data_IF_938428718282
#
_entry.id   IF_938428718282
#
_cell.length_a   1.000
_cell.length_b   1.000
_cell.length_c   1.000
_cell.angle_alpha   90.00
_cell.angle_beta   90.00
_cell.angle_gamma   90.00
#
_symmetry.space_group_name_H-M   'P 1'
#
loop_
_entity.id
_entity.type
_entity.pdbx_description
1 polymer ?
#
# COMPACT_ATOMS: atom_id res chain seq x y z
N UNK A 1 -12.54 -19.94 -7.10
CA UNK A 1 -12.30 -18.66 -7.79
C UNK A 1 -11.72 -18.38 -6.62
N UNK A 2 -10.84 -16.89 -6.97
CA UNK A 2 -10.32 -16.57 -5.88
C UNK A 2 -9.98 -14.60 -6.49
N UNK A 3 -9.95 -13.99 -6.16
CA UNK A 3 -10.15 -12.34 -6.51
C UNK A 3 -8.78 -12.51 -6.81
N UNK A 4 -8.29 -11.60 -8.39
CA UNK A 4 -6.87 -11.02 -8.44
C UNK A 4 -6.26 -10.34 -7.32
N UNK A 5 -6.87 -9.45 -6.56
CA UNK A 5 -6.47 -8.96 -4.97
C UNK A 5 -7.40 -8.30 -4.08
N UNK A 6 -7.08 -8.20 -3.13
CA UNK A 6 -7.45 -7.44 -2.11
C UNK A 6 -6.63 -6.57 -0.71
N UNK A 7 -7.48 -5.73 -0.61
CA UNK A 7 -6.57 -4.67 0.68
C UNK A 7 -6.62 -5.90 1.82
N UNK A 8 -5.40 -5.06 2.15
CA UNK A 8 -4.78 -5.45 3.66
C UNK A 8 -5.62 -5.14 4.72
N UNK A 9 -6.68 -4.20 4.69
CA UNK A 9 -7.79 -4.10 5.79
C UNK A 9 -8.80 -4.98 5.10
N UNK A 10 -9.11 -5.99 6.26
CA UNK A 10 -10.06 -6.98 5.54
C UNK A 10 -11.83 -6.49 5.56
N UNK A 11 -11.95 -5.65 6.36
CA UNK A 11 -13.31 -4.67 7.12
C UNK A 11 -13.70 -3.41 5.83
N UNK A 12 -12.09 -3.14 4.64
CA UNK A 12 -13.05 -2.33 3.89
C UNK A 12 -14.01 -2.69 2.73
N UNK A 13 -14.95 -1.85 2.60
CA UNK A 13 -15.85 -2.12 1.63
C UNK A 13 -15.11 -2.66 -0.08
N UNK A 14 -15.57 -3.04 -0.64
CA UNK A 14 -15.31 -2.93 -2.18
C UNK A 14 -15.03 -1.27 -2.63
N UNK A 15 -16.06 -1.06 -2.59
CA UNK A 15 -16.34 0.44 -2.92
C UNK A 15 -15.42 1.86 -2.56
N UNK A 16 -15.16 0.95 -0.64
CA UNK A 16 -14.34 2.26 -0.54
C UNK A 16 -12.53 1.71 -1.11
N UNK A 17 -12.25 0.50 -1.34
CA UNK A 17 -11.60 -0.16 -1.57
C UNK A 17 -11.05 0.74 -3.37
N UNK A 18 -11.99 0.59 -3.66
CA UNK A 18 -12.15 0.92 -5.08
C UNK A 18 -11.26 2.46 -5.55
N UNK A 19 -12.62 3.25 -4.53
CA UNK A 19 -12.76 4.71 -4.54
C UNK A 19 -11.00 5.22 -3.97
N UNK A 20 -10.63 4.87 -2.73
CA UNK A 20 -9.45 5.14 -2.27
C UNK A 20 -8.48 4.73 -3.18
N UNK A 21 -8.31 3.46 -4.43
CA UNK A 21 -6.70 3.48 -4.47
C UNK A 21 -5.83 3.20 -4.50
N UNK A 22 -5.63 1.68 -4.27
CA UNK A 22 -4.23 0.76 -3.99
C UNK A 22 -4.10 -0.47 -4.37
N UNK A 23 -2.56 -0.33 -4.10
CA UNK A 23 -2.41 -1.97 -3.93
C UNK A 23 -2.86 -2.91 -3.14
N UNK A 24 -2.77 -4.08 -2.75
CA UNK A 24 -2.72 -5.13 -1.58
C UNK A 24 -2.33 -6.40 -2.15
N UNK A 25 -2.90 -7.75 -1.57
CA UNK A 25 -2.65 -8.97 -1.37
C UNK A 25 -2.82 -9.31 -2.69
N UNK A 26 -1.87 -9.33 -3.96
CA UNK A 26 -2.40 -9.89 -5.30
C UNK A 26 -1.38 -8.84 -6.28
N UNK A 27 -1.03 -8.08 -5.29
CA UNK A 27 0.14 -6.35 -6.47
C UNK A 27 1.03 -7.24 -6.95
N UNK A 28 1.46 -8.05 -6.61
CA UNK A 28 2.88 -8.49 -7.33
C UNK A 28 2.63 -8.98 -8.67
N UNK A 29 1.62 -9.84 -8.83
CA UNK A 29 1.19 -10.55 -10.71
C UNK A 29 0.33 -9.34 -11.51
N UNK A 30 -0.79 -8.51 -10.43
CA UNK A 30 -1.69 -7.73 -11.04
C UNK A 30 -2.02 -6.57 -11.15
N UNK A 31 -0.69 -5.46 -10.28
CA UNK A 31 -0.41 -4.42 -9.77
C UNK A 31 -1.44 -3.59 -8.86
N UNK A 32 -1.92 -2.45 -9.18
CA UNK A 32 -2.81 -2.02 -8.38
C UNK A 32 -4.36 -1.33 -8.87
N UNK A 33 -5.05 -1.77 -8.03
CA UNK A 33 -7.08 -1.91 -8.11
C UNK A 33 -6.82 -1.36 -9.37
N UNK A 34 -6.23 -0.04 -9.69
CA UNK A 34 -6.44 1.03 -11.03
C UNK A 34 -5.98 0.14 -12.18
N UNK A 35 -5.50 -0.64 -12.49
CA UNK A 35 -5.04 -1.46 -13.32
C UNK A 35 -5.43 -2.37 -14.05
N UNK A 36 -6.46 -2.59 -14.12
CA UNK A 36 -7.27 -3.38 -15.23
C UNK A 36 -8.53 -4.59 -14.16
N UNK A 37 -8.67 -4.39 -12.59
CA UNK A 37 -8.85 -5.11 -11.83
C UNK A 37 -10.61 -5.02 -11.91
N UNK A 38 -11.15 -3.90 -12.37
CA UNK A 38 -12.63 -3.62 -12.27
C UNK A 38 -12.41 -3.86 -13.40
N UNK A 39 -14.21 -4.56 -14.25
CA UNK A 39 -14.86 -4.78 -15.29
C UNK A 39 -16.00 -4.08 -15.86
N UNK A 40 -16.67 -3.29 -14.69
CA UNK A 40 -17.90 -2.97 -14.76
C UNK A 40 -18.01 -2.28 -13.26
N UNK A 41 -18.74 -1.26 -13.30
CA UNK A 41 -19.44 -0.33 -11.95
C UNK A 41 -20.82 0.01 -11.90
N UNK A 42 -21.55 -0.06 -11.18
CA UNK A 42 -22.98 0.74 -10.96
C UNK A 42 -22.50 1.64 -9.82
N UNK A 43 -22.69 3.00 -10.52
CA UNK A 43 -22.71 4.29 -9.64
C UNK A 43 -23.54 4.73 -9.38
N UNK A 44 -23.75 5.38 -8.17
CA UNK A 44 -24.65 6.49 -7.41
C UNK A 44 -24.62 7.68 -7.71
N UNK A 45 -24.99 8.84 -8.90
CA UNK A 45 -24.68 10.27 -8.93
C UNK A 45 -25.38 11.15 -7.93
N UNK A 46 -25.09 12.43 -7.58
CA UNK A 46 -25.48 13.17 -7.45
C UNK A 46 -27.04 13.93 -7.89
N UNK A 47 -28.63 13.71 -7.44
CA UNK A 47 -29.39 14.32 -8.34
C UNK A 47 -30.21 13.38 -9.40
N UNK A 48 -29.51 12.15 -9.42
CA UNK A 48 -30.04 11.36 -10.40
C UNK A 48 -30.68 10.00 -9.54
N UNK A 49 -32.40 9.57 -9.94
CA UNK A 49 -32.77 8.57 -9.62
C UNK A 49 -32.50 6.99 -9.90
N UNK A 50 -31.10 6.88 -10.17
CA UNK A 50 -30.65 5.74 -10.83
C UNK A 50 -29.59 5.42 -10.74
N UNK A 51 -28.42 4.53 -11.24
CA UNK A 51 -27.20 4.13 -10.89
C UNK A 51 -26.90 4.14 -12.75
N UNK A 52 -25.40 4.94 -12.91
CA UNK A 52 -25.01 4.97 -13.94
C UNK A 52 -24.50 3.63 -13.95
N UNK A 53 -24.23 2.73 -15.17
CA UNK A 53 -23.57 1.75 -15.40
C UNK A 53 -22.37 2.09 -16.41
N UNK A 54 -21.00 2.05 -15.96
CA UNK A 54 -20.45 1.93 -16.47
C UNK A 54 -18.95 0.44 -16.73
N UNK A 55 -19.03 0.46 -18.06
CA UNK A 55 -18.05 -0.57 -18.36
C UNK A 55 -16.08 -0.22 -18.73
N UNK A 56 -15.41 -1.52 -18.82
CA UNK A 56 -13.97 -1.37 -19.59
C UNK A 56 -13.56 0.06 -19.09
N UNK A 57 -12.96 0.28 -19.88
CA UNK A 57 -11.93 1.54 -19.68
C UNK A 57 -12.59 2.70 -18.79
N UNK A 58 -13.93 3.06 -19.17
CA UNK A 58 -14.65 4.26 -18.53
C UNK A 58 -14.92 3.37 -17.12
N UNK A 59 -15.42 2.57 -16.77
CA UNK A 59 -14.89 1.98 -15.02
C UNK A 59 -13.83 2.24 -14.31
N UNK A 60 -12.73 2.17 -15.08
CA UNK A 60 -11.30 2.65 -14.70
C UNK A 60 -11.69 4.47 -14.30
N UNK A 61 -11.99 5.15 -14.61
CA UNK A 61 -12.04 6.18 -14.41
C UNK A 61 -13.01 6.77 -13.19
N UNK A 62 -13.46 5.99 -12.49
CA UNK A 62 -14.10 5.78 -11.39
C UNK A 62 -13.22 5.01 -9.98
N UNK A 63 -12.40 4.18 -10.33
CA UNK A 63 -11.40 4.01 -9.84
C UNK A 63 -9.87 5.23 -9.03
N UNK A 64 -9.83 5.17 -7.99
CA UNK A 64 -8.66 5.94 -7.66
C UNK A 64 -9.62 7.41 -7.04
N UNK A 65 -10.72 8.05 -7.12
CA UNK A 65 -11.23 9.30 -7.50
C UNK A 65 -11.83 9.68 -5.71
N UNK A 66 -11.35 8.70 -4.76
CA UNK A 66 -11.57 9.14 -3.77
C UNK A 66 -12.98 9.78 -3.20
N UNK A 67 -14.02 9.25 -4.02
CA UNK A 67 -15.70 9.15 -4.14
C UNK A 67 -15.93 10.53 -4.56
N UNK A 68 -14.90 11.24 -5.62
CA UNK A 68 -15.31 12.60 -5.87
C UNK A 68 -16.34 12.63 -6.59
N UNK A 69 -16.33 11.84 -7.90
CA UNK A 69 -16.93 11.40 -8.99
C UNK A 69 -17.99 10.49 -9.01
N UNK A 70 -18.52 10.14 -7.56
CA UNK A 70 -19.53 8.72 -7.41
C UNK A 70 -19.56 8.17 -6.68
N UNK A 71 -21.01 7.58 -5.99
CA UNK A 71 -20.53 6.26 -5.10
C UNK A 71 -20.58 5.15 -5.54
N UNK A 72 -19.70 4.39 -5.62
CA UNK A 72 -19.73 2.95 -6.10
C UNK A 72 -20.63 2.19 -5.43
N UNK A 73 -22.06 1.85 -5.86
CA UNK A 73 -22.77 1.30 -5.45
C UNK A 73 -22.41 -0.29 -5.88
N UNK A 74 -22.18 -1.32 -6.38
CA UNK A 74 -21.69 -1.92 -7.05
C UNK A 74 -20.22 -2.32 -8.26
N UNK A 75 -19.68 -3.06 -7.74
CA UNK A 75 -18.60 -3.35 -8.35
C UNK A 75 -18.54 -5.05 -9.35
N UNK A 76 -17.82 -5.24 -10.52
CA UNK A 76 -17.43 -6.72 -11.43
C UNK A 76 -16.32 -6.09 -11.55
N UNK A 77 -15.48 -7.12 -11.00
CA UNK A 77 -14.33 -7.53 -10.68
C UNK A 77 -13.62 -8.41 -11.04
N UNK A 78 -12.44 -9.25 -11.51
CA UNK A 78 -11.79 -9.71 -12.06
C UNK A 78 -11.23 -11.41 -11.07
N UNK A 79 -11.32 -12.46 -11.03
CA UNK A 79 -11.35 -13.37 -10.48
C UNK A 79 -10.16 -14.18 -11.42
N UNK A 80 -9.59 -15.13 -10.66
CA UNK A 80 -8.47 -16.13 -11.44
C UNK A 80 -8.55 -17.68 -10.34
N UNK A 81 -7.96 -18.51 -11.15
CA UNK A 81 -7.95 -19.85 -10.51
C UNK A 81 -7.43 -20.06 -9.32
N UNK A 82 -8.19 -20.84 -8.32
CA UNK A 82 -7.61 -20.75 -7.16
C UNK A 82 -6.44 -21.97 -6.83
N UNK A 83 -5.28 -20.89 -5.90
CA UNK A 83 -4.15 -21.37 -6.20
C UNK A 83 -3.70 -22.20 -4.58
N UNK A 84 -3.07 -23.15 -3.96
CA UNK A 84 -2.71 -23.54 -3.22
C UNK A 84 -1.96 -23.34 -2.11
N UNK A 85 -1.75 -21.40 -1.74
CA UNK A 85 -1.84 -20.53 -0.64
C UNK A 85 -0.55 -20.72 0.44
N UNK A 86 0.46 -20.73 0.63
CA UNK A 86 0.88 -20.98 2.22
C UNK A 86 1.31 -19.65 2.74
N UNK A 87 1.35 -19.57 3.64
CA UNK A 87 1.71 -18.44 4.93
C UNK A 87 3.25 -18.87 5.30
N UNK A 88 4.24 -18.15 4.82
CA UNK A 88 5.40 -18.08 5.21
C UNK A 88 6.28 -17.48 5.79
N UNK A 89 6.53 -17.40 7.61
CA UNK A 89 7.23 -16.75 8.12
C UNK A 89 8.84 -16.87 7.96
N UNK A 90 9.28 -15.95 7.69
CA UNK A 90 11.03 -16.28 8.14
C UNK A 90 11.58 -14.93 8.96
N UNK A 91 13.15 -15.56 9.49
CA UNK A 91 13.62 -14.13 10.14
C UNK A 91 15.06 -14.21 9.18
N UNK A 92 15.33 -13.09 9.55
CA UNK A 92 17.06 -12.73 8.84
C UNK A 92 17.64 -12.16 10.20
N UNK A 93 19.34 -12.24 9.98
CA UNK A 93 19.97 -11.73 11.11
C UNK A 93 20.00 -10.32 10.45
N UNK A 94 19.90 -9.78 9.64
CA UNK A 94 19.79 -8.17 9.11
C UNK A 94 18.61 -7.91 7.92
N UNK A 95 18.08 -6.66 7.90
CA UNK A 95 17.13 -6.37 7.14
C UNK A 95 17.55 -6.37 5.75
N UNK A 96 19.04 -5.72 5.45
CA UNK A 96 19.16 -5.98 3.87
C UNK A 96 19.73 -7.50 3.65
N UNK A 97 19.43 -8.58 4.46
CA UNK A 97 19.49 -10.12 3.85
C UNK A 97 17.91 -10.26 3.75
N UNK A 98 17.48 -9.97 4.40
CA UNK A 98 15.58 -9.65 3.91
C UNK A 98 15.23 -9.22 2.43
N UNK A 99 15.91 -8.15 2.56
CA UNK A 99 15.58 -7.26 1.28
C UNK A 99 15.71 -8.36 0.06
N UNK A 100 17.16 -8.88 -0.23
CA UNK A 100 17.64 -9.73 -0.91
C UNK A 100 16.80 -10.78 -1.29
N UNK A 101 16.08 -11.52 0.00
CA UNK A 101 14.78 -12.75 0.25
C UNK A 101 13.50 -12.04 -0.99
N UNK A 102 13.20 -10.51 -0.37
CA UNK A 102 11.92 -10.09 -1.09
C UNK A 102 12.01 -9.91 -2.54
N UNK A 103 13.64 -9.53 -2.66
CA UNK A 103 13.71 -9.43 -4.41
C UNK A 103 13.96 -10.32 -4.71
N UNK A 104 14.30 -11.72 -4.67
CA UNK A 104 14.33 -12.95 -5.03
C UNK A 104 13.63 -13.82 -5.21
N UNK A 105 12.32 -13.71 -4.59
CA UNK A 105 10.84 -14.33 -3.99
C UNK A 105 9.81 -13.96 -4.97
N UNK A 106 10.20 -12.13 -5.36
CA UNK A 106 8.93 -11.84 -6.28
C UNK A 106 9.21 -12.45 -7.43
N UNK A 107 10.49 -12.81 -7.86
CA UNK A 107 11.18 -13.75 -9.51
C UNK A 107 10.47 -15.15 -9.47
N UNK A 108 9.89 -15.69 -8.78
CA UNK A 108 9.14 -16.99 -8.90
C UNK A 108 8.30 -17.50 -9.86
N UNK A 109 8.04 -18.39 -10.09
CA UNK A 109 6.48 -19.15 -10.76
C UNK A 109 6.09 -20.30 -10.63
N UNK A 110 5.01 -19.98 -10.25
CA UNK A 110 3.99 -18.15 -10.27
C UNK A 110 4.88 -17.97 -9.06
N UNK A 111 4.46 -16.34 -9.06
CA UNK A 111 4.82 -15.72 -8.47
C UNK A 111 4.34 -15.47 -6.70
N UNK A 112 4.58 -14.54 -6.07
CA UNK A 112 4.08 -14.78 -4.36
C UNK A 112 2.50 -14.02 -4.59
N UNK A 113 1.63 -14.42 -3.89
CA UNK A 113 0.78 -13.62 -3.84
C UNK A 113 1.02 -11.98 -2.62
N UNK A 114 1.89 -12.28 -1.79
CA UNK A 114 2.70 -11.34 -0.95
C UNK A 114 3.70 -11.59 -0.75
N UNK A 115 4.67 -10.55 -0.57
CA UNK A 115 6.16 -10.96 0.48
C UNK A 115 6.36 -9.21 1.00
N UNK A 116 6.78 -9.22 2.42
CA UNK A 116 7.31 -8.72 2.92
C UNK A 116 7.81 -8.47 3.85
N UNK A 117 9.16 -7.54 3.98
CA UNK A 117 9.60 -7.29 5.16
C UNK A 117 9.61 -6.10 6.18
N UNK A 118 10.26 -6.76 7.53
CA UNK A 118 10.38 -5.43 8.32
C UNK A 118 11.47 -5.40 9.35
N UNK A 119 12.09 -4.41 9.27
CA UNK A 119 12.96 -4.14 10.55
C UNK A 119 12.78 -5.14 11.71
N UNK A 120 13.45 -5.62 12.68
CA UNK A 120 13.86 -6.13 14.27
C UNK A 120 13.00 -4.80 14.91
N UNK A 121 13.02 -3.87 14.92
CA UNK A 121 12.33 -2.79 15.66
C UNK A 121 10.59 -2.73 15.08
N UNK A 122 10.43 -2.58 14.26
CA UNK A 122 8.86 -2.66 13.64
C UNK A 122 8.59 -3.95 14.24
N UNK A 123 9.18 -5.22 13.80
CA UNK A 123 8.85 -6.67 13.93
C UNK A 123 8.24 -6.59 15.17
N UNK A 124 9.29 -6.38 16.03
CA UNK A 124 8.81 -6.10 17.68
C UNK A 124 7.36 -5.55 18.35
N UNK A 125 7.26 -4.88 17.42
CA UNK A 125 5.87 -4.05 17.38
C UNK A 125 4.60 -4.86 17.03
N UNK A 126 4.43 -5.79 15.89
CA UNK A 126 3.51 -6.77 15.58
C UNK A 126 2.60 -7.47 16.80
N UNK A 127 1.80 -7.92 16.51
CA UNK A 127 0.87 -8.81 17.22
C UNK A 127 1.96 -10.04 17.33
N UNK A 128 2.22 -10.45 18.69
CA UNK A 128 3.25 -12.04 19.03
C UNK A 128 2.81 -13.10 18.67
N UNK A 129 3.38 -13.54 17.54
CA UNK A 129 3.96 -14.71 17.05
C UNK A 129 4.98 -15.48 17.45
N UNK A 130 5.15 -16.55 17.79
CA UNK A 130 6.52 -17.20 17.91
C UNK A 130 7.07 -17.45 16.10
N UNK A 131 6.61 -17.46 15.75
CA UNK A 131 7.57 -17.31 14.17
C UNK A 131 7.95 -15.76 13.95
N UNK A 132 7.33 -14.95 14.22
CA UNK A 132 8.17 -13.36 14.68
C UNK A 132 8.70 -13.09 15.78
N UNK A 133 10.40 -13.30 15.06
CA UNK A 133 11.10 -12.90 16.39
C UNK A 133 11.34 -11.10 16.46
N UNK A 134 11.63 -10.87 17.88
CA UNK A 134 11.72 -9.98 18.28
C UNK A 134 12.95 -8.76 18.05
N UNK A 135 13.91 -9.87 17.57
CA UNK A 135 15.03 -8.96 18.06
C UNK A 135 15.51 -9.54 16.29
N UNK A 136 14.92 -9.87 14.95
CA UNK A 136 15.80 -10.16 14.31
C UNK A 136 14.92 -9.59 13.06
N UNK A 137 15.17 -8.95 11.60
CA UNK A 137 14.36 -9.25 10.60
C UNK A 137 13.30 -10.03 10.54
N UNK A 138 12.24 -9.69 10.07
CA UNK A 138 10.95 -10.39 9.45
C UNK A 138 10.58 -10.69 8.63
N UNK A 139 10.22 -11.50 7.53
CA UNK A 139 9.77 -11.81 6.23
C UNK A 139 8.65 -12.35 6.53
N UNK A 140 7.66 -11.88 5.44
CA UNK A 140 6.07 -12.69 5.57
C UNK A 140 6.01 -13.12 4.56
N UNK A 141 5.20 -14.11 3.93
CA UNK A 141 4.80 -13.94 2.13
C UNK A 141 3.54 -14.79 2.47
N UNK A 142 2.52 -15.05 1.04
CA UNK A 142 1.93 -15.71 0.49
C UNK A 142 2.20 -16.41 -0.49
N UNK A 143 2.72 -16.98 -0.47
CA UNK A 143 3.51 -18.22 -1.48
C UNK A 143 2.67 -19.60 -1.80
N UNK A 144 2.76 -19.42 -3.34
CA UNK A 144 1.70 -21.05 -3.53
C UNK A 144 2.87 -22.22 -3.26
N UNK A 145 1.88 -23.21 -2.88
CA UNK A 145 2.69 -24.58 -2.54
C UNK A 145 3.52 -25.48 -3.99
N UNK A 146 3.49 -25.36 -4.86
CA UNK A 146 4.16 -25.63 -6.48
C UNK A 146 5.71 -24.95 -6.03
N UNK A 147 5.86 -23.89 -5.60
CA UNK A 147 7.26 -23.19 -5.57
C UNK A 147 7.57 -23.03 -3.61
N UNK A 148 6.63 -23.52 -3.14
CA UNK A 148 7.43 -23.83 -1.64
C UNK A 148 8.85 -23.86 -1.28
N UNK A 149 9.40 -25.44 -1.99
CA UNK A 149 10.36 -25.22 -1.42
C UNK A 149 11.65 -24.59 -1.78
N UNK A 150 11.84 -23.95 -3.34
CA UNK A 150 12.55 -23.19 -4.05
C UNK A 150 12.25 -21.83 -3.41
N UNK A 151 11.15 -21.08 -2.62
CA UNK A 151 10.96 -20.34 -2.28
C UNK A 151 11.74 -20.61 -0.65
N UNK A 152 12.23 -21.56 -0.22
CA UNK A 152 13.17 -21.75 0.76
C UNK A 152 14.38 -21.89 0.84
N UNK A 153 14.69 -22.47 -0.43
CA UNK A 153 15.98 -22.63 -0.80
C UNK A 153 16.42 -20.84 -0.86
N UNK A 154 15.96 -20.24 -1.50
CA UNK A 154 15.74 -18.54 -1.98
C UNK A 154 16.15 -17.64 -0.40
N UNK A 155 15.52 -18.08 0.52
CA UNK A 155 14.84 -17.64 1.47
C UNK A 155 16.81 -18.04 3.20
N UNK A 156 16.82 -19.37 2.36
CA UNK A 156 18.10 -19.92 3.48
C UNK A 156 19.41 -18.90 2.51
N UNK A 157 19.44 -19.12 0.96
CA UNK A 157 20.58 -18.57 0.38
C UNK A 157 20.61 -16.82 0.71
N UNK A 158 19.77 -16.58 0.86
CA UNK A 158 20.09 -14.96 1.55
C UNK A 158 20.17 -14.68 2.81
N UNK A 159 20.81 -16.13 3.54
CA UNK A 159 20.38 -16.03 5.19
C UNK A 159 19.55 -15.76 6.04
N UNK A 160 18.63 -16.24 5.90
CA UNK A 160 17.24 -16.14 6.35
C UNK A 160 16.84 -17.76 7.24
N UNK A 161 15.96 -18.22 8.05
CA UNK A 161 15.37 -18.92 8.49
C UNK A 161 13.69 -19.02 8.08
N UNK A 162 13.56 -20.04 7.52
CA UNK A 162 11.85 -20.53 8.07
C UNK A 162 11.70 -20.69 8.79
N UNK A 163 10.52 -19.65 9.30
CA UNK A 163 10.48 -20.66 10.91
C UNK A 163 8.64 -21.08 10.60
N UNK A 164 8.18 -20.78 10.34
CA UNK A 164 6.83 -21.52 10.45
C UNK A 164 6.14 -21.19 8.50
N UNK A 165 5.24 -22.59 7.99
CA UNK A 165 4.97 -22.39 7.43
C UNK A 165 3.46 -22.69 7.48
N UNK A 166 1.98 -21.76 7.29
CA UNK A 166 0.83 -22.58 7.55
C UNK A 166 0.01 -22.81 6.46
N UNK A 167 -0.78 -23.31 6.79
CA UNK A 167 -1.79 -23.47 5.24
C UNK A 167 -3.24 -22.90 5.99
N UNK A 168 -4.36 -22.61 4.96
CA UNK A 168 -5.68 -22.56 4.41
C UNK A 168 -5.55 -20.63 4.64
N UNK A 169 -7.18 -20.54 4.39
CA UNK A 169 -7.54 -18.98 4.29
C UNK A 169 -7.26 -17.96 5.07
N UNK A 170 -7.72 -18.23 6.47
CA UNK A 170 -7.05 -17.78 7.97
C UNK A 170 -5.79 -17.41 8.15
N UNK A 171 -4.89 -18.07 7.98
CA UNK A 171 -3.16 -18.01 7.49
C UNK A 171 -2.70 -17.21 6.43
N UNK A 172 -3.15 -17.23 5.60
CA UNK A 172 -2.89 -16.15 4.59
C UNK A 172 -3.86 -14.94 4.56
N UNK A 173 -4.76 -14.73 5.15
CA UNK A 173 -5.50 -13.27 5.56
C UNK A 173 -4.71 -12.78 6.64
N UNK A 174 -3.91 -13.72 7.71
CA UNK A 174 -3.37 -13.07 8.92
C UNK A 174 -1.85 -12.55 8.20
N UNK A 175 -1.42 -12.92 7.26
CA UNK A 175 0.03 -12.42 6.75
C UNK A 175 -0.80 -10.97 5.94
N UNK A 176 -1.77 -11.00 5.18
CA UNK A 176 -2.37 -9.98 4.50
C UNK A 176 -2.43 -9.05 5.48
N UNK A 177 -3.24 -8.55 6.72
CA UNK A 177 -3.01 -8.29 7.70
C UNK A 177 -2.09 -7.66 8.64
N UNK A 178 -0.96 -8.12 8.44
CA UNK A 178 0.29 -7.86 8.65
C UNK A 178 1.14 -6.88 8.24
N UNK A 179 0.41 -6.79 6.83
CA UNK A 179 1.62 -6.03 5.63
C UNK A 179 0.92 -4.76 5.25
N UNK A 180 1.94 -4.29 4.29
CA UNK A 180 1.54 -2.45 3.47
C UNK A 180 1.28 -1.73 5.22
N UNK A 181 0.29 -0.99 5.00
CA UNK A 181 0.22 0.19 6.30
C UNK A 181 0.29 -0.52 8.16
N UNK A 182 0.21 -2.07 7.72
CA UNK A 182 -0.36 -2.67 9.30
C UNK A 182 1.15 -2.60 10.34
N UNK A 183 1.93 -2.62 9.61
CA UNK A 183 3.09 -2.82 10.63
C UNK A 183 3.69 -1.66 11.48
N UNK A 184 3.45 -0.44 10.70
CA UNK A 184 3.49 1.00 11.01
C UNK A 184 2.31 1.50 11.82
N UNK A 185 1.02 0.61 11.72
CA UNK A 185 -0.39 1.15 12.15
C UNK A 185 0.65 0.26 13.74
N UNK A 186 1.25 -0.61 13.83
CA UNK A 186 1.46 -1.90 14.87
C UNK A 186 2.36 -1.09 15.62
N UNK A 187 3.52 -0.37 14.77
CA UNK A 187 4.19 0.30 15.50
C UNK A 187 3.85 1.65 16.14
N UNK A 188 3.08 2.60 15.97
CA UNK A 188 2.58 3.74 15.88
C UNK A 188 1.73 3.44 17.63
N UNK A 189 0.77 2.45 17.76
CA UNK A 189 0.02 1.37 18.90
C UNK A 189 0.71 1.16 19.98
N UNK A 190 2.06 0.41 19.40
CA UNK A 190 3.07 -0.19 20.45
C UNK A 190 3.82 0.58 20.46
N UNK A 191 3.85 2.17 20.43
CA UNK A 191 5.03 3.28 21.08
C UNK A 191 4.31 4.66 21.14
N UNK A 192 3.37 4.52 22.01
CA UNK A 192 3.10 5.37 22.83
C UNK A 192 3.54 7.10 22.89
N UNK A 193 4.34 6.89 23.36
CA UNK A 193 5.40 8.05 23.77
C UNK A 193 5.90 8.78 22.51
N UNK A 194 5.76 8.43 21.26
CA UNK A 194 6.42 9.01 19.94
C UNK A 194 5.18 8.81 19.00
N UNK A 195 5.08 10.39 18.64
CA UNK A 195 3.97 10.50 17.71
C UNK A 195 5.17 10.05 16.03
N UNK A 196 4.43 9.51 15.23
CA UNK A 196 5.08 8.74 13.97
C UNK A 196 4.31 9.17 12.80
N UNK A 197 5.49 9.29 12.16
CA UNK A 197 4.56 9.88 10.13
C UNK A 197 5.01 8.44 9.76
N UNK A 198 4.84 8.44 8.81
CA UNK A 198 4.99 8.01 7.47
C UNK A 198 4.94 7.88 6.18
N UNK A 199 5.33 8.06 4.85
CA UNK A 199 5.60 8.14 3.85
C UNK A 199 5.28 6.96 2.52
N UNK A 200 4.45 6.51 2.17
CA UNK A 200 4.65 5.75 1.03
C UNK A 200 5.86 5.83 -0.13
N UNK A 201 6.67 5.29 -0.35
CA UNK A 201 8.08 4.82 -1.24
C UNK A 201 8.01 3.80 -2.10
N UNK A 202 9.18 4.12 -3.19
CA UNK A 202 9.14 2.99 -3.72
C UNK A 202 10.24 3.36 -5.15
N UNK A 203 10.42 1.86 -5.62
CA UNK A 203 11.56 1.91 -6.49
C UNK A 203 13.35 0.84 -5.92
N UNK A 204 13.56 0.57 -6.58
CA UNK A 204 15.05 -0.06 -6.43
C UNK A 204 16.38 0.21 -5.62
N UNK A 205 16.41 1.60 -5.60
CA UNK A 205 16.79 2.43 -4.05
C UNK A 205 16.62 2.14 -3.40
N UNK A 206 15.62 1.59 -2.76
CA UNK A 206 14.89 1.27 -1.05
C UNK A 206 15.37 0.03 -0.93
N UNK A 207 15.51 -0.61 -2.19
CA UNK A 207 16.87 -2.18 -1.74
C UNK A 207 18.47 -1.59 -2.02
N UNK A 208 19.07 -0.99 -2.96
CA UNK A 208 20.70 -1.05 -3.34
C UNK A 208 21.08 0.41 -2.30
N UNK A 209 20.29 1.22 -1.95
CA UNK A 209 20.45 2.63 -1.43
C UNK A 209 19.65 2.62 0.23
N UNK A 210 19.05 1.65 0.67
CA UNK A 210 18.44 1.34 2.38
C UNK A 210 18.84 2.20 3.15
N UNK A 211 20.63 1.77 3.40
CA UNK A 211 21.32 3.32 4.54
C UNK A 211 21.01 4.86 4.19
N UNK A 212 21.17 4.94 3.29
CA UNK A 212 20.53 6.07 2.51
C UNK A 212 19.42 6.62 2.70
N UNK A 213 18.18 6.13 2.02
CA UNK A 213 17.06 6.47 2.20
C UNK A 213 16.68 6.47 3.79
N UNK A 214 17.43 5.73 4.60
CA UNK A 214 16.55 5.47 6.35
C UNK A 214 17.68 6.91 7.22
N UNK A 215 18.72 7.67 6.05
CA UNK A 215 18.79 8.79 6.67
C UNK A 215 18.49 9.66 6.62
N UNK A 216 17.34 10.30 5.80
CA UNK A 216 16.74 11.57 4.71
C UNK A 216 15.87 11.73 6.32
N UNK A 217 15.52 10.62 7.12
CA UNK A 217 14.66 11.44 8.39
C UNK A 217 15.15 10.52 9.51
N UNK A 218 15.61 11.53 10.46
CA UNK A 218 16.30 11.60 11.85
C UNK A 218 15.60 9.93 12.37
N UNK A 219 16.05 8.75 12.47
CA UNK A 219 15.08 7.53 13.38
C UNK A 219 14.41 7.11 12.54
N UNK A 220 14.45 7.28 11.20
CA UNK A 220 13.57 6.23 10.11
C UNK A 220 13.63 4.83 10.27
N UNK A 221 12.78 3.91 10.06
CA UNK A 221 12.55 2.85 9.41
C UNK A 221 11.68 2.22 8.56
N UNK A 222 11.97 1.45 7.74
CA UNK A 222 11.78 1.14 6.22
C UNK A 222 10.70 -0.50 6.90
N UNK A 223 9.62 -0.41 6.10
CA UNK A 223 8.70 -1.88 5.64
C UNK A 223 8.80 -1.86 4.32
N UNK A 224 9.00 -3.36 3.96
CA UNK A 224 9.05 -2.64 2.33
C UNK A 224 7.70 -4.08 1.98
N UNK A 225 7.31 -4.21 0.56
CA UNK A 225 6.76 -4.72 0.02
C UNK A 225 6.99 -5.43 -1.45
N UNK A 226 6.93 -6.33 -1.84
CA UNK A 226 7.30 -6.67 -3.15
C UNK A 226 5.80 -6.20 -4.11
N UNK A 227 6.15 -5.79 -5.03
CA UNK A 227 5.34 -4.91 -5.86
C UNK A 227 5.46 -5.55 -7.63
N UNK A 228 4.35 -5.38 -8.48
CA UNK A 228 5.09 -5.70 -9.97
C UNK A 228 6.12 -4.45 -10.59
N UNK A 229 6.15 -2.79 -9.97
CA UNK A 229 6.64 -2.41 -10.35
C UNK A 229 8.34 -2.04 -9.65
N UNK A 230 8.74 -3.28 -8.63
CA UNK A 230 9.60 -3.00 -8.01
C UNK A 230 9.25 -2.87 -6.30
N UNK A 231 10.26 -2.81 -5.87
CA UNK A 231 10.18 -2.50 -4.30
C UNK A 231 9.06 -1.23 -3.67
N UNK A 232 8.52 -1.55 -2.95
CA UNK A 232 7.39 -0.19 -2.44
C UNK A 232 7.84 -0.48 -0.84
N UNK A 233 7.48 0.79 -0.19
CA UNK A 233 7.19 0.45 0.91
C UNK A 233 6.74 1.74 2.08
N UNK A 234 6.66 1.31 3.20
CA UNK A 234 6.35 2.97 4.50
C UNK A 234 7.61 3.37 4.95
N UNK A 235 8.55 3.81 4.21
CA UNK A 235 9.39 4.82 5.43
C UNK A 235 8.58 5.59 6.56
N UNK A 236 9.29 5.27 7.41
CA UNK A 236 8.09 6.18 8.69
C UNK A 236 9.57 6.62 9.90
N UNK A 237 9.39 7.46 10.29
CA UNK A 237 10.05 8.20 11.56
C UNK A 237 9.42 9.14 12.90
N UNK A 238 9.70 9.63 13.28
CA UNK A 238 9.45 10.29 14.54
C UNK A 238 8.77 11.78 13.77
N UNK A 239 8.09 12.00 14.52
CA UNK A 239 7.32 12.96 13.42
C UNK A 239 7.50 14.33 14.47
N UNK A 240 7.91 15.68 13.46
CA UNK A 240 8.51 17.06 14.54
C UNK A 240 7.89 17.57 14.04
N UNK A 241 7.34 17.72 12.39
CA UNK A 241 6.16 18.79 12.04
C UNK A 241 6.26 17.93 10.42
N UNK A 242 4.75 19.14 9.88
CA UNK A 242 4.51 18.65 8.07
C UNK A 242 5.82 19.26 7.33
N UNK A 243 6.35 20.62 7.73
CA UNK A 243 7.80 20.85 6.92
C UNK A 243 8.72 20.20 6.99
N UNK A 244 8.61 19.69 7.58
CA UNK A 244 10.09 18.45 8.11
C UNK A 244 10.12 16.70 7.15
N UNK A 245 8.48 16.63 6.88
CA UNK A 245 8.04 15.51 6.38
C UNK A 245 8.23 15.92 4.51
N UNK A 246 7.69 17.16 4.42
CA UNK A 246 7.44 17.44 2.93
C UNK A 246 9.11 18.05 2.41
N UNK A 247 10.17 18.48 3.38
CA UNK A 247 11.59 18.88 3.26
C UNK A 247 12.66 17.45 2.83
N UNK A 248 11.81 16.10 3.07
CA UNK A 248 12.88 15.23 2.79
C UNK A 248 12.37 14.64 1.56
N UNK A 249 11.25 15.38 1.09
CA UNK A 249 10.79 14.43 -0.32
C UNK A 249 11.98 14.43 -1.93
N UNK A 250 12.36 15.91 -2.32
CA UNK A 250 13.96 16.45 -2.81
C UNK A 250 14.76 15.20 -2.79
N UNK A 251 15.36 15.25 -1.05
CA UNK A 251 16.34 14.12 -0.80
C UNK A 251 16.07 12.86 -1.21
N UNK A 252 14.62 11.71 -1.04
CA UNK A 252 14.54 10.79 -1.39
C UNK A 252 14.52 10.88 -2.92
N UNK A 253 13.87 11.40 -4.00
CA UNK A 253 13.78 11.69 -5.39
C UNK A 253 15.44 11.78 -5.93
N UNK A 254 16.12 12.30 -5.07
CA UNK A 254 17.34 12.53 -5.55
C UNK A 254 18.32 11.03 -5.65
N UNK A 255 17.87 10.32 -4.40
CA UNK A 255 18.01 8.75 -4.32
C UNK A 255 17.41 8.01 -5.76
N UNK A 256 17.00 8.35 -5.99
CA UNK A 256 16.33 7.69 -7.41
C UNK A 256 14.58 7.37 -6.61
N UNK A 257 14.04 7.41 -5.56
CA UNK A 257 13.05 6.88 -4.56
C UNK A 257 11.35 7.73 -4.77
N UNK A 258 10.79 7.06 -5.89
CA UNK A 258 9.31 7.53 -5.42
C UNK A 258 9.04 7.94 -4.05
N UNK A 259 8.56 8.73 -4.16
CA UNK A 259 7.37 9.40 -2.59
C UNK A 259 6.29 9.96 -2.88
N UNK A 260 5.11 9.07 -1.96
CA UNK A 260 3.98 9.93 -2.02
C UNK A 260 3.59 9.98 -0.44
N UNK A 261 2.53 10.76 -0.19
CA UNK A 261 2.26 10.76 1.45
C UNK A 261 0.66 10.29 1.26
N UNK A 262 0.40 8.94 1.56
CA UNK A 262 -1.24 8.15 1.98
C UNK A 262 -1.62 8.82 3.00
N UNK A 263 -1.49 10.14 3.08
CA UNK A 263 -2.36 10.81 4.51
C UNK A 263 -2.80 12.18 3.48
N UNK A 264 -1.96 12.47 2.42
CA UNK A 264 -3.06 13.66 2.02
C UNK A 264 -4.49 13.53 1.65
N UNK A 265 -5.20 14.75 1.64
CA UNK A 265 -6.95 14.44 1.68
C UNK A 265 -7.18 15.25 0.29
N UNK A 266 -6.26 15.38 -1.03
CA UNK A 266 -6.87 15.65 -1.85
C UNK A 266 -5.96 14.73 -2.90
N UNK A 267 -6.62 14.48 -4.66
CA UNK A 267 -6.36 13.59 -5.23
C UNK A 267 -5.43 14.51 -6.19
N UNK A 268 -3.67 13.80 -6.25
CA UNK A 268 -2.76 14.18 -6.68
C UNK A 268 -2.53 13.44 -8.22
N UNK A 269 -3.30 12.78 -8.79
CA UNK A 269 -2.80 12.21 -10.20
C UNK A 269 -4.17 11.88 -10.90
N UNK A 270 -4.13 12.17 -11.88
CA UNK A 270 -5.10 12.19 -13.28
C UNK A 270 -5.84 13.41 -12.83
N UNK A 271 -5.29 14.35 -12.25
CA UNK A 271 -6.29 15.29 -11.84
C UNK A 271 -7.55 16.26 -12.79
N UNK A 272 -6.83 16.39 -14.00
CA UNK A 272 -7.21 16.87 -15.21
C UNK A 272 -8.42 15.81 -15.70
N UNK A 273 -8.45 14.65 -15.48
CA UNK A 273 -9.78 13.83 -16.16
C UNK A 273 -10.44 13.81 -15.42
N UNK A 274 -9.80 13.55 -13.64
CA UNK A 274 -10.91 13.33 -12.74
C UNK A 274 -12.10 14.81 -12.52
N UNK A 275 -11.22 16.24 -12.87
CA UNK A 275 -11.99 17.31 -12.81
C UNK A 275 -12.78 17.40 -14.00
N UNK A 276 -12.43 16.66 -15.24
CA UNK A 276 -13.43 16.91 -16.21
C UNK A 276 -14.67 15.72 -16.57
N UNK A 277 -14.54 14.49 -15.51
CA UNK A 277 -15.23 13.50 -15.05
C UNK A 277 -16.53 14.14 -13.76
N UNK A 278 -15.33 14.85 -12.71
CA UNK A 278 -16.56 15.31 -11.44
C UNK A 278 -17.33 16.33 -12.50
N UNK A 279 -17.18 17.73 -13.21
CA UNK A 279 -18.20 18.59 -13.85
C UNK A 279 -19.06 17.21 -14.78
N UNK A 280 -19.18 16.23 -15.32
CA UNK A 280 -19.88 15.81 -16.02
C UNK A 280 -21.21 15.06 -14.62
N UNK A 281 -20.44 14.55 -13.36
CA UNK A 281 -20.76 13.54 -13.05
C UNK A 281 -21.39 13.84 -11.45
N UNK A 282 -20.99 15.49 -10.59
CA UNK A 282 -20.95 15.76 -9.65
C UNK A 282 -20.84 17.62 -10.24
N UNK A 283 -21.70 18.07 -10.87
CA UNK A 283 -21.19 19.31 -10.95
C UNK A 283 -21.66 20.79 -10.31
N UNK A 284 -22.81 20.07 -9.17
CA UNK A 284 -22.95 21.09 -7.94
C UNK A 284 -21.80 20.94 -7.02
N UNK A 285 -20.84 19.92 -7.13
CA UNK A 285 -19.08 19.60 -5.98
C UNK A 285 -20.16 19.34 -4.57
N UNK A 286 -21.02 18.32 -4.65
CA UNK A 286 -21.85 17.65 -3.37
C UNK A 286 -20.56 16.30 -2.82
N UNK A 287 -20.27 15.81 -3.58
CA UNK A 287 -19.19 14.57 -3.37
C UNK A 287 -17.76 15.01 -2.98
N UNK A 288 -17.53 14.69 -1.91
CA UNK A 288 -15.88 14.85 -1.37
C UNK A 288 -15.31 16.46 -1.30
N UNK A 289 -16.19 17.73 -1.27
CA UNK A 289 -15.54 18.91 -1.76
C UNK A 289 -14.49 19.25 -0.75
N UNK A 290 -13.30 19.80 -1.75
CA UNK A 290 -12.20 20.35 -1.10
C UNK A 290 -11.22 18.89 -1.23
N UNK A 291 -11.25 17.58 -2.11
CA UNK A 291 -10.30 16.51 -2.62
C UNK A 291 -10.06 17.07 -4.05
N UNK A 292 -10.48 17.85 -4.75
CA UNK A 292 -9.89 18.04 -5.91
C UNK A 292 -9.48 19.37 -5.69
N UNK A 293 -8.04 19.47 -6.06
CA UNK A 293 -7.42 21.32 -6.13
C UNK A 293 -7.15 21.27 -7.40
N UNK A 294 -6.73 22.41 -7.75
CA UNK A 294 -5.81 22.92 -8.85
C UNK A 294 -4.93 22.46 -9.21
N UNK A 295 -4.49 21.94 -10.66
CA UNK A 295 -3.58 21.10 -10.86
C UNK A 295 -2.35 22.01 -10.56
N UNK A 296 -1.86 23.28 -10.75
CA UNK A 296 -1.26 24.08 -10.85
C UNK A 296 -0.56 24.35 -9.37
N UNK A 297 -1.10 24.39 -7.98
CA UNK A 297 -1.22 23.73 -7.20
C UNK A 297 -0.37 22.75 -6.70
N UNK A 298 -0.42 21.37 -7.30
CA UNK A 298 0.04 20.49 -6.87
C UNK A 298 1.62 20.14 -7.84
N UNK A 299 1.47 20.97 -9.03
CA UNK A 299 2.73 21.23 -9.33
C UNK A 299 3.90 21.90 -9.01
N UNK A 300 3.57 23.10 -8.37
CA UNK A 300 4.51 24.22 -7.71
C UNK A 300 5.03 23.56 -6.23
N UNK A 301 4.80 22.23 -5.93
CA UNK A 301 5.24 21.44 -4.82
C UNK A 301 5.12 22.30 -3.55
N UNK A 302 4.11 23.44 -3.85
CA UNK A 302 3.34 24.05 -2.47
C UNK A 302 2.90 23.19 -1.57
N UNK A 303 3.26 23.13 -0.04
CA UNK A 303 2.90 22.61 0.72
C UNK A 303 1.13 23.29 0.75
N UNK A 304 0.58 22.82 0.41
CA UNK A 304 -1.18 22.63 0.44
C UNK A 304 -1.59 22.82 1.88
N UNK A 305 -0.96 22.25 3.11
CA UNK A 305 -0.79 22.14 4.22
C UNK A 305 -1.05 23.54 5.02
N UNK A 306 -1.15 24.71 4.65
CA UNK A 306 -1.45 25.89 5.00
C UNK A 306 -2.79 26.24 4.66
N UNK A 307 -3.20 25.75 3.59
CA UNK A 307 -4.72 25.10 3.28
C UNK A 307 -5.70 24.20 3.63
N UNK A 308 -5.25 23.68 4.56
CA UNK A 308 -6.61 23.20 5.39
C UNK A 308 -7.25 23.68 5.73
N UNK A 309 -8.72 23.59 5.15
CA UNK A 309 -9.87 23.68 5.88
C UNK A 309 -9.82 22.81 7.32
N UNK A 310 -10.18 24.05 8.13
CA UNK A 310 -10.38 22.85 9.57
C UNK A 310 -11.44 22.17 9.94
N UNK A 311 -11.08 21.12 9.30
CA UNK A 311 -12.47 20.60 9.44
C UNK A 311 -13.50 20.63 10.66
N UNK A 312 -14.39 21.60 11.31
CA UNK A 312 -15.18 21.81 12.46
C UNK A 312 -15.74 20.08 12.83
N UNK A 313 -14.91 19.64 13.96
CA UNK A 313 -15.11 18.57 15.04
C UNK A 313 -13.73 17.52 14.83
N UNK A 314 -12.77 18.09 14.25
CA UNK A 314 -11.60 17.28 14.37
C UNK A 314 -10.30 17.88 14.92
N UNK A 315 -10.32 18.43 16.19
CA UNK A 315 -9.77 19.69 16.98
C UNK A 315 -8.80 18.71 17.08
N UNK A 316 -7.46 18.82 17.43
CA UNK A 316 -5.98 19.04 17.83
C UNK A 316 -5.57 17.88 18.19
#
# INVERSE_FOLDING_TARGET
>A
QQLWMYPSTAQSTIGGFLSGGSGGTGSISHGSNWEGFVTALDIALPGEDGLLHVEGAEAQTFVHTYGTAGVIARATVRLEPLQDWRAVYATFPTFEQALTAVRTLRGTTPAPRLVSADRAEIAAKLPKDPAIAVDRASLRGIIDAVVLEESRDLIEAAGGTVEDVREGLQQTTKVSMLSYNHPIWWLKRNSPDTVWFHVEVGGEALIDRIAEVETVYPGAMLHIEAAHIGPIGMLTAPYTGAEDVYAGYPALRDLGVRVHSPHQYYVDHGVEELVALKQRTDPAGLLNPGHVIDPALVESGGSTASAQPSIPGFGK
#
